data_IF_042603636997
#
_entry.id   IF_042603636997
#
_cell.length_a   1.000
_cell.length_b   1.000
_cell.length_c   1.000
_cell.angle_alpha   90.00
_cell.angle_beta   90.00
_cell.angle_gamma   90.00
#
_symmetry.space_group_name_H-M   'P 1'
#
loop_
_entity.id
_entity.type
_entity.pdbx_description
1 polymer ?
#
# COMPACT_ATOMS: atom_id res chain seq x y z
N UNK A 1 48.44 -69.11 -1.88
CA UNK A 1 47.54 -68.48 -0.94
C UNK A 1 47.72 -67.12 -1.95
N UNK A 2 46.48 -66.73 -2.87
CA UNK A 2 46.18 -65.43 -3.41
C UNK A 2 44.98 -65.11 -2.67
N UNK A 3 45.42 -63.85 -0.87
CA UNK A 3 44.48 -63.13 -0.64
C UNK A 3 43.83 -61.78 -1.69
N UNK A 4 42.63 -62.01 -1.91
CA UNK A 4 41.97 -60.90 -2.53
C UNK A 4 41.07 -60.33 -1.26
N UNK A 5 42.08 -58.74 -1.44
CA UNK A 5 41.44 -57.82 -0.61
C UNK A 5 40.47 -57.35 -0.96
N UNK A 6 38.93 -57.32 -0.97
CA UNK A 6 38.00 -56.62 -1.70
C UNK A 6 37.56 -55.54 -0.42
N UNK A 7 37.69 -54.03 -1.10
CA UNK A 7 37.56 -52.57 -0.60
C UNK A 7 35.73 -52.81 -1.33
N UNK A 8 35.44 -52.87 0.23
CA UNK A 8 33.98 -52.37 0.30
C UNK A 8 34.13 -50.71 0.47
N UNK A 9 33.62 -50.80 -0.66
CA UNK A 9 33.09 -48.95 -0.51
C UNK A 9 31.59 -48.63 0.15
N UNK A 10 31.95 -48.15 1.55
CA UNK A 10 30.80 -47.71 1.99
C UNK A 10 30.28 -46.58 1.27
N UNK A 11 28.66 -46.41 0.17
CA UNK A 11 28.62 -45.55 0.25
C UNK A 11 27.36 -45.02 1.30
N UNK A 12 28.12 -43.66 2.17
CA UNK A 12 27.30 -43.20 3.17
C UNK A 12 26.22 -41.99 2.26
N UNK A 13 24.98 -42.66 1.76
CA UNK A 13 23.72 -41.89 1.30
C UNK A 13 23.14 -41.32 2.36
N UNK A 14 23.60 -39.77 2.32
CA UNK A 14 23.42 -38.93 2.75
C UNK A 14 21.85 -38.10 2.00
N UNK A 15 20.86 -38.81 3.32
CA UNK A 15 19.74 -38.16 3.36
C UNK A 15 19.26 -36.51 2.82
N UNK A 16 19.82 -36.01 1.76
CA UNK A 16 19.25 -34.34 1.38
C UNK A 16 18.16 -34.73 1.12
N UNK A 17 17.31 -33.71 2.12
CA UNK A 17 16.17 -33.36 1.88
C UNK A 17 15.78 -32.54 1.36
N UNK A 18 15.55 -32.78 -0.29
CA UNK A 18 14.50 -31.76 -1.33
C UNK A 18 13.87 -30.96 -0.75
N UNK A 19 14.10 -29.49 -1.12
CA UNK A 19 13.01 -28.94 -0.13
C UNK A 19 12.36 -28.70 -1.63
N UNK A 20 10.73 -29.07 -1.41
CA UNK A 20 9.89 -28.89 -2.20
C UNK A 20 8.85 -27.46 -1.72
N UNK A 21 8.35 -27.04 -3.26
CA UNK A 21 7.37 -25.98 -2.78
C UNK A 21 6.23 -26.07 -2.04
N UNK A 22 6.16 -25.48 -1.29
CA UNK A 22 4.43 -25.39 -0.78
C UNK A 22 3.40 -24.72 -1.68
N UNK A 23 2.31 -25.53 -1.31
CA UNK A 23 1.20 -25.54 -1.71
C UNK A 23 0.40 -24.25 -1.19
N UNK A 24 -0.47 -23.30 -1.45
CA UNK A 24 -1.21 -22.66 -0.61
C UNK A 24 -2.81 -22.48 -1.08
N UNK A 25 -3.80 -22.68 -0.16
CA UNK A 25 -5.24 -22.53 -0.63
C UNK A 25 -5.65 -21.74 0.01
N UNK A 26 -6.93 -21.31 -0.21
CA UNK A 26 -7.60 -20.58 0.22
C UNK A 26 -7.60 -20.44 1.46
N UNK A 27 -7.24 -21.17 2.21
CA UNK A 27 -7.42 -21.29 3.64
C UNK A 27 -6.33 -20.65 4.00
N UNK A 28 -5.07 -19.94 3.51
CA UNK A 28 -4.48 -19.06 4.03
C UNK A 28 -4.87 -17.65 3.33
N UNK A 29 -5.36 -17.55 3.27
CA UNK A 29 -5.99 -15.86 3.10
C UNK A 29 -7.04 -15.33 4.09
N UNK A 30 -6.85 -14.35 4.58
CA UNK A 30 -7.93 -13.85 5.75
C UNK A 30 -9.42 -14.12 5.82
N UNK A 31 -9.91 -14.10 6.65
CA UNK A 31 -11.16 -14.56 7.06
C UNK A 31 -11.77 -13.78 8.36
N UNK A 32 -13.09 -13.06 8.08
CA UNK A 32 -13.91 -12.70 9.16
C UNK A 32 -13.31 -13.02 10.29
N UNK A 33 -13.50 -12.19 11.08
CA UNK A 33 -12.84 -11.33 12.36
C UNK A 33 -10.99 -11.99 12.59
N UNK A 34 -10.27 -12.38 11.42
CA UNK A 34 -9.05 -12.12 11.35
C UNK A 34 -8.59 -10.73 12.02
N UNK A 35 -7.49 -10.60 12.64
CA UNK A 35 -6.60 -9.00 13.08
C UNK A 35 -5.35 -9.40 12.60
N UNK A 36 -4.37 -9.04 11.45
CA UNK A 36 -2.80 -9.50 11.04
C UNK A 36 -1.83 -7.83 11.40
N UNK A 37 -1.38 -8.20 12.60
CA UNK A 37 -0.48 -6.75 12.07
C UNK A 37 1.11 -7.04 11.58
N UNK A 38 0.94 -5.60 10.95
CA UNK A 38 2.09 -5.19 10.22
C UNK A 38 2.96 -4.47 10.48
N UNK A 39 4.41 -4.31 9.93
CA UNK A 39 5.27 -2.77 10.36
C UNK A 39 5.42 -2.12 8.71
N UNK A 40 5.04 -1.32 8.79
CA UNK A 40 5.91 -0.68 7.22
C UNK A 40 7.23 -0.54 7.25
N UNK A 41 7.87 -0.61 6.45
CA UNK A 41 9.22 -0.79 6.62
C UNK A 41 9.52 0.50 5.63
N UNK A 42 11.10 0.90 6.05
CA UNK A 42 11.70 2.48 5.90
C UNK A 42 12.26 1.48 3.83
N UNK A 43 12.31 2.17 2.94
CA UNK A 43 12.05 1.78 1.45
C UNK A 43 13.74 1.30 1.51
N UNK A 44 14.47 2.13 1.86
CA UNK A 44 16.19 1.69 1.26
C UNK A 44 16.30 0.66 2.22
N UNK A 45 15.52 -0.33 2.85
CA UNK A 45 15.89 -1.08 4.07
C UNK A 45 15.49 -2.38 3.27
N UNK A 46 15.26 -2.22 2.40
CA UNK A 46 14.51 -3.81 1.36
C UNK A 46 15.91 -4.53 0.65
N UNK A 47 16.72 -3.53 0.66
CA UNK A 47 17.79 -4.34 -0.39
C UNK A 47 17.44 -5.18 -1.46
N UNK A 48 17.53 -6.40 -2.16
CA UNK A 48 17.18 -6.52 -3.47
C UNK A 48 15.87 -7.81 -3.13
N UNK A 49 15.56 -7.13 -3.57
CA UNK A 49 13.57 -8.14 -3.55
C UNK A 49 13.42 -8.61 -5.12
N UNK A 50 14.52 -8.46 -6.36
CA UNK A 50 14.08 -8.95 -7.50
C UNK A 50 14.37 -10.46 -8.20
N UNK A 51 15.65 -11.00 -7.16
CA UNK A 51 15.85 -12.17 -7.63
C UNK A 51 14.50 -13.28 -7.31
N UNK A 52 14.55 -13.89 -7.91
CA UNK A 52 13.84 -14.93 -7.92
C UNK A 52 14.02 -16.50 -8.70
N UNK A 53 13.79 -17.52 -7.75
CA UNK A 53 14.33 -18.86 -8.92
C UNK A 53 13.44 -20.25 -7.42
N UNK A 54 14.09 -21.07 -7.64
CA UNK A 54 13.77 -22.17 -7.19
C UNK A 54 14.84 -22.79 -5.81
N UNK A 55 14.09 -22.88 -4.70
CA UNK A 55 15.33 -22.80 -3.51
C UNK A 55 16.09 -21.91 -3.37
N UNK A 56 15.29 -20.43 -3.13
CA UNK A 56 15.31 -19.57 -2.78
C UNK A 56 15.68 -18.92 -1.49
N UNK A 57 16.50 -17.83 -0.91
CA UNK A 57 16.71 -17.47 0.30
C UNK A 57 16.88 -16.49 0.53
N UNK A 58 15.65 -15.52 0.25
CA UNK A 58 15.63 -14.31 0.62
C UNK A 58 15.38 -13.91 2.19
N UNK A 59 16.36 -12.43 2.64
CA UNK A 59 16.77 -12.31 3.44
C UNK A 59 16.78 -10.91 3.73
N UNK A 60 15.72 -10.82 4.08
CA UNK A 60 15.21 -8.90 4.23
C UNK A 60 15.03 -8.82 6.25
N UNK A 61 16.23 -9.29 6.40
CA UNK A 61 16.24 -9.37 8.31
C UNK A 61 16.84 -7.77 8.65
N UNK A 62 17.12 -7.22 7.63
CA UNK A 62 17.56 -5.73 7.78
C UNK A 62 16.34 -4.49 7.33
N UNK A 63 15.25 -4.69 7.26
CA UNK A 63 14.07 -4.18 7.03
C UNK A 63 13.49 -3.37 8.69
N UNK A 64 14.15 -2.44 8.49
CA UNK A 64 13.58 -1.23 9.49
C UNK A 64 12.06 -0.46 9.79
N UNK A 65 11.11 -1.36 10.67
CA UNK A 65 10.19 -0.64 10.80
C UNK A 65 10.21 1.51 10.93
N UNK A 66 9.14 1.50 10.59
CA UNK A 66 8.86 3.32 10.32
C UNK A 66 7.54 3.60 11.12
N UNK A 67 6.87 2.55 10.95
CA UNK A 67 5.35 2.23 11.95
C UNK A 67 4.67 1.10 11.69
N UNK A 68 3.58 1.00 12.49
CA UNK A 68 3.14 -0.50 12.88
C UNK A 68 1.58 -0.15 12.42
N UNK A 69 0.84 -1.46 11.91
CA UNK A 69 -0.86 -1.47 11.93
C UNK A 69 -1.42 -2.48 11.85
N UNK A 70 -2.50 -2.46 11.80
CA UNK A 70 -3.36 -3.97 11.81
C UNK A 70 -4.14 -3.32 10.54
N UNK A 71 -4.02 -5.03 10.31
CA UNK A 71 -5.05 -5.29 9.13
C UNK A 71 -6.42 -6.20 9.71
N UNK A 72 -7.60 -5.70 10.23
CA UNK A 72 -8.60 -6.07 10.61
C UNK A 72 -9.50 -6.13 9.80
N UNK A 73 -10.03 -7.46 9.41
CA UNK A 73 -10.87 -8.44 8.15
C UNK A 73 -12.23 -8.52 9.54
N UNK A 74 -13.32 -7.35 9.07
CA UNK A 74 -14.30 -7.11 9.99
C UNK A 74 -15.50 -8.16 9.21
N UNK A 75 -16.34 -8.59 10.04
CA UNK A 75 -17.64 -9.05 9.32
C UNK A 75 -18.33 -7.92 8.75
N UNK A 76 -19.30 -8.38 7.73
CA UNK A 76 -19.73 -7.53 6.95
C UNK A 76 -20.94 -7.34 7.74
N UNK A 77 -21.76 -7.47 8.81
CA UNK A 77 -22.59 -7.11 9.98
C UNK A 77 -21.30 -6.07 10.54
N UNK A 78 -20.59 -5.93 11.14
CA UNK A 78 -19.58 -5.38 12.17
C UNK A 78 -19.11 -4.02 11.58
N UNK A 79 -19.62 -3.51 9.89
CA UNK A 79 -19.21 -2.55 9.20
C UNK A 79 -20.52 -1.55 8.79
N UNK A 80 -20.38 -0.51 8.66
CA UNK A 80 -21.23 0.61 8.22
C UNK A 80 -22.41 -0.02 7.17
N UNK A 81 -21.55 -0.75 6.28
CA UNK A 81 -22.48 -1.32 5.04
C UNK A 81 -23.04 -2.37 5.05
N UNK A 82 -22.95 -3.35 6.08
CA UNK A 82 -23.91 -4.40 5.84
C UNK A 82 -24.86 -5.12 5.37
N UNK A 83 -25.98 -3.81 5.56
CA UNK A 83 -26.96 -3.71 4.89
C UNK A 83 -26.56 -4.32 3.14
N UNK A 84 -25.98 -4.06 2.75
CA UNK A 84 -24.98 -4.17 1.41
C UNK A 84 -24.67 -4.99 0.95
N UNK A 85 -24.21 -5.84 2.38
CA UNK A 85 -23.23 -7.12 1.90
C UNK A 85 -23.67 -8.13 2.75
N UNK A 86 -25.12 -8.52 2.56
CA UNK A 86 -25.87 -9.91 3.12
C UNK A 86 -25.33 -10.87 3.79
N UNK A 87 -24.75 -11.26 2.33
CA UNK A 87 -24.31 -12.56 2.43
C UNK A 87 -23.27 -12.72 3.39
N UNK A 88 -23.33 -13.68 3.77
CA UNK A 88 -22.51 -14.32 4.92
C UNK A 88 -21.28 -15.01 5.04
N UNK A 89 -20.75 -14.57 3.83
CA UNK A 89 -19.47 -14.92 3.34
C UNK A 89 -18.58 -13.65 3.15
N UNK A 90 -19.12 -12.38 3.27
CA UNK A 90 -18.20 -11.15 2.98
C UNK A 90 -17.63 -10.43 4.08
N UNK A 91 -16.35 -10.12 4.33
CA UNK A 91 -15.88 -8.83 5.07
C UNK A 91 -15.03 -8.10 4.57
N UNK A 92 -15.35 -7.15 5.60
CA UNK A 92 -14.82 -5.83 5.22
C UNK A 92 -13.38 -5.32 5.38
N UNK A 93 -12.33 -4.77 5.36
CA UNK A 93 -11.19 -4.12 5.61
C UNK A 93 -11.29 -3.03 5.42
N UNK A 94 -11.00 -2.23 6.75
CA UNK A 94 -10.72 -0.75 6.32
C UNK A 94 -9.55 -0.17 5.89
N UNK A 95 -9.54 0.27 4.70
CA UNK A 95 -8.13 1.02 3.81
C UNK A 95 -8.10 2.30 4.19
N UNK A 96 -9.02 2.94 4.36
CA UNK A 96 -8.46 4.67 4.59
C UNK A 96 -9.59 4.94 5.60
N UNK A 97 -9.31 5.90 6.29
CA UNK A 97 -10.39 6.62 7.07
C UNK A 97 -10.82 7.49 6.09
N UNK A 98 -10.00 8.15 4.98
CA UNK A 98 -10.38 9.59 4.87
C UNK A 98 -9.60 9.22 3.04
N UNK A 99 -10.37 9.86 2.13
CA UNK A 99 -9.66 9.76 0.82
C UNK A 99 -10.23 11.08 0.55
N UNK A 100 -9.52 11.45 -0.68
CA UNK A 100 -9.82 12.93 -1.07
C UNK A 100 -9.57 14.11 -0.63
N UNK A 101 -9.93 15.43 -0.88
CA UNK A 101 -9.32 16.80 -0.16
C UNK A 101 -9.90 17.75 -0.52
N UNK A 102 -10.46 19.25 0.06
CA UNK A 102 -11.25 19.87 -0.28
C UNK A 102 -12.71 19.49 0.20
N UNK A 103 -13.65 19.76 -0.65
CA UNK A 103 -15.04 20.03 0.01
C UNK A 103 -15.40 18.41 -0.66
N UNK A 104 -14.88 17.56 -1.11
CA UNK A 104 -15.02 15.99 -1.38
C UNK A 104 -14.18 15.37 -0.86
N UNK A 105 -14.79 14.91 0.36
CA UNK A 105 -13.96 14.06 1.43
C UNK A 105 -15.12 12.44 1.62
N UNK A 106 -14.43 11.35 0.90
CA UNK A 106 -15.05 10.17 0.96
C UNK A 106 -14.40 9.90 2.65
N UNK A 107 -14.85 9.34 3.59
CA UNK A 107 -14.86 8.87 4.46
C UNK A 107 -14.89 7.01 4.89
N UNK A 108 -14.35 6.41 5.34
CA UNK A 108 -14.47 5.22 5.89
C UNK A 108 -15.02 3.76 4.38
N UNK A 109 -12.99 4.16 3.95
CA UNK A 109 -13.03 3.29 2.97
C UNK A 109 -13.26 1.74 2.97
N UNK A 110 -13.83 1.02 3.22
CA UNK A 110 -13.67 -0.77 3.12
C UNK A 110 -13.70 -1.01 1.98
N UNK A 111 -12.51 -2.34 1.51
CA UNK A 111 -12.39 -3.37 0.86
C UNK A 111 -13.49 -4.42 1.36
N UNK A 112 -14.08 -5.15 0.44
CA UNK A 112 -15.02 -6.10 0.63
C UNK A 112 -13.84 -7.81 -0.02
N UNK A 113 -14.11 -8.43 0.86
CA UNK A 113 -13.57 -9.88 0.26
C UNK A 113 -14.16 -10.79 0.53
N UNK A 114 -14.14 -11.93 0.44
CA UNK A 114 -14.63 -13.44 0.17
C UNK A 114 -13.32 -14.19 -0.69
N UNK A 115 -13.72 -15.62 0.26
CA UNK A 115 -13.02 -17.03 -0.05
C UNK A 115 -14.30 -17.33 -0.85
N UNK A 116 -14.57 -17.54 -2.01
CA UNK A 116 -15.20 -18.24 -3.36
C UNK A 116 -14.62 -19.83 -3.57
N UNK A 117 -15.36 -20.94 -3.50
CA UNK A 117 -14.92 -21.99 -4.20
C UNK A 117 -15.69 -21.99 -5.63
N UNK A 118 -17.05 -21.57 -6.00
CA UNK A 118 -17.55 -22.31 -7.24
C UNK A 118 -17.49 -20.53 -7.72
N UNK A 119 -17.46 -20.15 -8.94
CA UNK A 119 -17.34 -21.57 -10.37
C UNK A 119 -15.79 -21.73 -10.25
N UNK A 120 -14.99 -20.81 -9.35
CA UNK A 120 -13.86 -20.54 -9.54
C UNK A 120 -13.36 -20.46 -7.73
N UNK A 121 -12.27 -21.59 -7.13
CA UNK A 121 -11.67 -21.73 -6.25
C UNK A 121 -10.69 -20.15 -6.31
N UNK A 122 -11.22 -18.94 -5.32
CA UNK A 122 -10.57 -17.67 -5.71
C UNK A 122 -10.32 -16.77 -4.19
N UNK A 123 -9.60 -16.08 -4.49
CA UNK A 123 -9.99 -15.08 -2.85
C UNK A 123 -10.44 -13.92 -3.92
N UNK A 124 -11.30 -13.24 -3.58
CA UNK A 124 -11.45 -11.92 -4.66
C UNK A 124 -11.56 -11.08 -3.49
N UNK A 125 -12.10 -9.54 -4.22
CA UNK A 125 -12.68 -8.44 -4.10
C UNK A 125 -14.19 -8.15 -4.47
N UNK A 126 -15.15 -8.00 -3.91
CA UNK A 126 -16.25 -8.27 -3.93
C UNK A 126 -16.92 -7.14 -4.29
N UNK A 127 -15.94 -6.11 -3.59
CA UNK A 127 -16.83 -4.50 -3.40
C UNK A 127 -16.66 -3.61 -2.53
N UNK A 128 -16.89 -2.74 -2.48
CA UNK A 128 -16.07 -1.07 -1.33
C UNK A 128 -17.39 -0.84 -0.74
N UNK A 129 -17.05 -0.40 0.04
CA UNK A 129 -17.76 0.75 0.97
C UNK A 129 -17.23 2.21 0.90
N UNK A 130 -17.98 2.96 0.23
CA UNK A 130 -17.19 4.48 0.61
C UNK A 130 -18.74 5.66 1.58
N UNK A 131 -18.09 6.00 2.57
CA UNK A 131 -19.40 7.17 3.11
C UNK A 131 -19.14 8.82 2.64
N UNK A 132 -19.81 9.22 2.15
CA UNK A 132 -20.22 10.71 1.71
C UNK A 132 -20.96 11.20 2.12
N UNK A 133 -20.40 12.31 3.04
CA UNK A 133 -21.36 13.21 3.69
C UNK A 133 -22.51 12.27 4.90
N UNK A 134 -21.30 11.30 5.15
CA UNK A 134 -22.53 10.46 6.19
C UNK A 134 -22.91 9.90 5.96
N UNK A 135 -23.02 9.43 4.37
CA UNK A 135 -24.28 8.61 3.95
C UNK A 135 -23.32 7.51 3.73
N UNK A 136 -23.35 5.92 4.03
CA UNK A 136 -23.17 5.13 3.26
C UNK A 136 -23.59 4.81 1.65
N UNK A 137 -22.27 4.20 0.94
CA UNK A 137 -22.35 4.18 -0.29
C UNK A 137 -21.91 2.83 -0.86
N UNK A 138 -22.55 1.70 -0.92
CA UNK A 138 -21.98 0.74 -1.68
C UNK A 138 -21.77 0.55 -2.78
N UNK A 139 -20.44 -0.15 -3.54
CA UNK A 139 -19.96 0.11 -4.75
C UNK A 139 -19.33 -1.53 -5.49
N UNK A 140 -20.19 -2.29 -5.63
CA UNK A 140 -19.76 -3.47 -6.62
C UNK A 140 -18.73 -3.66 -7.62
N UNK A 141 -18.15 -4.59 -7.44
CA UNK A 141 -17.35 -5.11 -8.97
C UNK A 141 -18.56 -5.62 -9.99
N UNK A 142 -18.81 -5.01 -11.02
CA UNK A 142 -19.68 -5.94 -11.88
C UNK A 142 -18.72 -7.17 -12.31
N UNK A 143 -17.69 -7.09 -12.69
CA UNK A 143 -16.67 -7.83 -12.80
C UNK A 143 -15.59 -8.32 -11.67
N UNK A 144 -15.55 -9.18 -10.72
CA UNK A 144 -15.57 -9.62 -9.60
C UNK A 144 -13.25 -9.24 -9.81
N UNK A 145 -12.77 -8.92 -9.14
CA UNK A 145 -11.69 -9.05 -8.50
C UNK A 145 -11.17 -10.13 -8.50
N UNK A 146 -10.66 -11.27 -9.06
CA UNK A 146 -9.92 -11.95 -8.25
C UNK A 146 -8.29 -12.00 -8.19
N UNK A 147 -7.77 -11.85 -7.03
CA UNK A 147 -6.73 -11.87 -6.40
C UNK A 147 -5.74 -13.03 -6.74
N UNK A 148 -6.12 -14.14 -6.63
CA UNK A 148 -5.52 -15.53 -6.34
C UNK A 148 -6.75 -16.72 -6.94
N UNK A 149 -6.30 -17.33 -7.69
CA UNK A 149 -6.67 -18.69 -8.11
C UNK A 149 -5.99 -19.96 -7.21
N UNK A 150 -6.71 -20.93 -6.50
CA UNK A 150 -6.06 -21.87 -5.73
C UNK A 150 -6.18 -22.84 -6.84
N UNK A 151 -5.24 -24.19 -6.04
CA UNK A 151 -4.25 -23.87 -5.21
C UNK A 151 -3.02 -23.06 -6.45
N UNK A 152 -2.57 -22.03 -4.94
CA UNK A 152 -1.14 -21.52 -5.58
C UNK A 152 -0.01 -22.61 -5.43
N UNK A 153 0.55 -22.60 -6.55
CA UNK A 153 1.66 -23.47 -6.88
C UNK A 153 3.08 -23.15 -7.84
N UNK A 154 4.06 -23.44 -7.35
CA UNK A 154 5.35 -22.93 -8.47
C UNK A 154 5.69 -24.06 -9.69
N UNK A 155 5.11 -23.87 -10.96
CA UNK A 155 5.39 -22.24 -11.36
C UNK A 155 3.76 -22.15 -11.24
N UNK A 156 3.10 -21.56 -11.74
CA UNK A 156 1.55 -20.88 -11.59
C UNK A 156 1.88 -19.50 -12.32
N UNK A 157 0.81 -19.00 -13.52
CA UNK A 157 0.74 -18.29 -14.40
C UNK A 157 -1.14 -17.95 -14.12
N UNK A 158 -1.66 -16.79 -13.51
CA UNK A 158 -3.08 -16.39 -13.93
C UNK A 158 -3.22 -14.98 -14.21
N UNK A 159 -4.57 -15.12 -15.46
CA UNK A 159 -4.73 -13.57 -15.68
C UNK A 159 -6.11 -13.39 -15.80
N UNK A 160 -6.78 -12.69 -15.05
CA UNK A 160 -8.39 -12.44 -14.41
C UNK A 160 -8.41 -11.13 -15.10
N UNK A 161 -9.79 -10.46 -15.16
CA UNK A 161 -10.60 -9.32 -15.78
C UNK A 161 -11.01 -8.72 -14.53
N UNK A 162 -10.96 -7.54 -14.29
CA UNK A 162 -12.04 -7.15 -13.06
C UNK A 162 -12.79 -5.69 -13.90
N UNK A 163 -14.06 -5.13 -13.24
CA UNK A 163 -14.59 -3.60 -13.29
C UNK A 163 -15.16 -3.19 -12.08
N UNK A 164 -14.85 -2.28 -11.64
CA UNK A 164 -15.23 -1.81 -10.61
C UNK A 164 -15.79 -0.37 -11.36
N UNK A 165 -17.30 0.04 -10.42
CA UNK A 165 -17.67 1.48 -10.91
C UNK A 165 -18.29 1.84 -9.36
N UNK A 166 -17.88 3.44 -9.07
CA UNK A 166 -18.91 3.60 -7.83
C UNK A 166 -20.59 4.01 -8.16
N UNK A 167 -21.16 3.98 -7.30
CA UNK A 167 -22.69 4.72 -7.63
C UNK A 167 -22.43 5.99 -7.82
N UNK A 168 -23.10 6.51 -9.34
CA UNK A 168 -23.59 7.75 -9.55
C UNK A 168 -25.34 8.06 -9.10
N UNK A 169 -24.67 9.07 -8.24
CA UNK A 169 -26.40 9.41 -7.69
C UNK A 169 -26.27 11.29 -7.73
N UNK A 170 -27.73 11.84 -7.75
CA UNK A 170 -27.72 13.02 -7.57
C UNK A 170 -26.78 13.58 -6.02
N UNK A 171 -26.37 12.66 -5.03
CA UNK A 171 -25.82 12.99 -4.30
C UNK A 171 -24.21 12.84 -4.12
N UNK A 172 -24.08 12.52 -4.90
CA UNK A 172 -22.40 12.36 -5.41
C UNK A 172 -21.92 12.79 -6.37
N UNK A 173 -21.51 14.01 -6.42
CA UNK A 173 -20.62 15.01 -7.68
C UNK A 173 -19.61 14.13 -8.54
N UNK A 174 -19.40 13.05 -8.07
CA UNK A 174 -18.32 12.56 -8.81
C UNK A 174 -18.00 10.95 -8.72
N UNK A 175 -17.69 10.77 -10.07
CA UNK A 175 -17.94 8.47 -10.11
C UNK A 175 -16.80 8.56 -10.48
N UNK A 176 -16.36 7.51 -9.49
CA UNK A 176 -15.02 6.71 -10.49
C UNK A 176 -15.10 5.39 -11.23
N UNK A 177 -14.89 5.22 -11.90
CA UNK A 177 -14.60 4.30 -12.90
C UNK A 177 -13.08 3.25 -12.44
N UNK A 178 -13.17 2.03 -12.64
CA UNK A 178 -11.70 1.49 -12.39
C UNK A 178 -12.21 0.16 -13.18
N UNK A 179 -11.39 0.11 -14.77
CA UNK A 179 -11.70 -1.19 -15.21
C UNK A 179 -10.35 -1.73 -15.78
N UNK A 180 -9.91 -3.41 -16.09
CA UNK A 180 -8.43 -3.59 -16.47
C UNK A 180 -8.51 -5.25 -16.49
N UNK A 181 -7.27 -5.18 -16.52
CA UNK A 181 -7.09 -6.99 -15.63
C UNK A 181 -6.04 -7.07 -15.11
N UNK A 182 -5.76 -8.14 -14.35
CA UNK A 182 -4.76 -8.49 -13.56
C UNK A 182 -3.61 -9.82 -14.14
N UNK A 183 -2.43 -9.85 -14.07
CA UNK A 183 -1.74 -11.06 -13.94
C UNK A 183 -0.62 -11.21 -13.12
N UNK A 184 -0.88 -12.44 -12.64
CA UNK A 184 -0.46 -13.14 -11.49
C UNK A 184 0.47 -14.00 -11.49
N UNK A 185 1.85 -14.09 -11.00
CA UNK A 185 2.73 -15.05 -11.49
C UNK A 185 3.65 -15.66 -10.14
N UNK A 186 3.44 -16.67 -10.06
CA UNK A 186 4.47 -17.44 -8.79
C UNK A 186 5.94 -17.52 -9.41
N UNK A 187 6.18 -17.28 -9.36
CA UNK A 187 7.87 -17.01 -9.64
C UNK A 187 8.71 -17.76 -9.80
N UNK A 188 8.73 -17.84 -8.22
CA UNK A 188 9.97 -18.25 -7.38
C UNK A 188 9.39 -19.33 -6.06
N UNK A 189 9.89 -19.92 -5.08
CA UNK A 189 9.99 -20.91 -3.99
C UNK A 189 10.97 -20.86 -3.08
N UNK A 190 10.88 -21.17 -1.94
CA UNK A 190 12.35 -20.82 -0.89
C UNK A 190 11.60 -20.63 0.53
N UNK A 191 12.71 -19.85 1.20
CA UNK A 191 12.78 -19.47 2.21
C UNK A 191 12.72 -18.00 2.19
N UNK A 192 11.73 -17.15 3.22
CA UNK A 192 11.98 -15.53 3.44
C UNK A 192 12.35 -15.43 4.65
N UNK A 193 13.30 -14.86 5.22
CA UNK A 193 13.55 -14.48 6.44
C UNK A 193 13.33 -12.58 6.18
N UNK A 194 12.64 -12.36 7.61
CA UNK A 194 12.12 -10.86 7.92
C UNK A 194 12.60 -10.86 9.94
N UNK A 195 12.64 -9.18 10.11
CA UNK A 195 12.28 -9.07 11.45
C UNK A 195 11.51 -10.16 12.38
N UNK A 196 10.43 -10.39 11.43
CA UNK A 196 9.63 -11.22 11.86
C UNK A 196 9.53 -13.15 12.45
N UNK A 197 10.78 -13.29 11.72
CA UNK A 197 11.05 -14.71 11.74
C UNK A 197 11.69 -14.84 10.20
N UNK A 198 11.49 -16.59 9.90
CA UNK A 198 12.17 -17.04 8.99
C UNK A 198 10.96 -18.20 8.62
N UNK A 199 10.18 -18.26 7.20
CA UNK A 199 9.43 -19.15 6.79
C UNK A 199 9.69 -19.57 5.63
N UNK A 200 8.75 -21.17 4.84
CA UNK A 200 8.98 -21.55 4.06
C UNK A 200 7.52 -20.71 2.81
N UNK A 201 7.97 -20.54 1.80
CA UNK A 201 7.24 -19.42 1.19
C UNK A 201 7.25 -19.41 -0.65
N UNK A 202 6.15 -18.92 -1.00
CA UNK A 202 6.09 -18.84 -2.51
C UNK A 202 6.21 -17.23 -3.07
N UNK A 203 7.15 -16.76 -4.08
CA UNK A 203 7.06 -15.29 -4.63
C UNK A 203 6.04 -15.08 -5.01
N UNK A 204 5.21 -13.99 -4.95
CA UNK A 204 4.09 -13.95 -5.83
C UNK A 204 4.38 -12.60 -6.63
N UNK A 205 4.51 -12.44 -7.85
CA UNK A 205 4.36 -11.19 -8.47
C UNK A 205 3.00 -10.44 -9.28
N UNK A 206 1.96 -9.98 -8.65
CA UNK A 206 0.97 -9.27 -9.25
C UNK A 206 1.10 -8.02 -9.70
N UNK A 207 0.67 -7.88 -11.00
CA UNK A 207 0.93 -6.90 -11.98
C UNK A 207 -0.82 -6.37 -12.20
N UNK A 208 -1.64 -4.98 -11.68
CA UNK A 208 -2.71 -4.94 -12.73
C UNK A 208 -2.84 -3.21 -13.49
N UNK A 209 -3.13 -4.23 -14.63
CA UNK A 209 -3.37 -3.47 -15.57
C UNK A 209 -5.13 -2.32 -15.64
N UNK A 210 -4.66 -1.81 -15.35
CA UNK A 210 -6.04 -0.70 -15.29
C UNK A 210 -6.24 0.89 -15.67
N UNK A 211 -7.30 0.68 -16.12
CA UNK A 211 -7.75 2.34 -16.64
C UNK A 211 -8.85 2.89 -15.39
N UNK A 212 -8.01 4.04 -15.05
CA UNK A 212 -9.30 4.56 -14.48
C UNK A 212 -9.82 5.71 -14.86
N UNK A 213 -11.30 6.07 -14.34
CA UNK A 213 -11.95 7.08 -15.03
C UNK A 213 -12.68 8.50 -14.13
N UNK A 214 -12.74 9.14 -14.10
CA UNK A 214 -13.43 10.02 -13.00
C UNK A 214 -14.19 11.28 -13.89
N UNK A 215 -15.59 10.85 -13.66
CA UNK A 215 -16.85 11.98 -13.83
C UNK A 215 -17.36 12.66 -13.48
N UNK A 216 -17.20 13.91 -13.20
CA UNK A 216 -18.07 14.55 -12.29
C UNK A 216 -18.84 15.91 -13.53
N UNK A 217 -19.70 16.09 -12.90
CA UNK A 217 -20.61 17.75 -13.68
C UNK A 217 -19.92 18.85 -13.79
N UNK A 218 -18.10 18.79 -13.63
CA UNK A 218 -17.81 20.05 -13.68
C UNK A 218 -17.31 19.92 -15.59
N UNK A 219 -16.95 18.70 -15.61
CA UNK A 219 -16.38 18.03 -16.71
C UNK A 219 -17.44 17.54 -17.81
N UNK A 220 -17.20 18.23 -19.19
CA UNK A 220 -17.94 17.65 -20.26
C UNK A 220 -17.87 15.92 -20.80
N UNK A 221 -16.58 15.46 -20.17
CA UNK A 221 -16.42 14.61 -21.10
C UNK A 221 -15.62 13.36 -19.15
N UNK A 222 -15.58 12.48 -19.29
CA UNK A 222 -14.77 11.97 -18.13
C UNK A 222 -13.31 12.04 -18.65
N UNK A 223 -12.56 12.02 -17.44
CA UNK A 223 -11.17 12.15 -17.35
C UNK A 223 -10.68 10.42 -16.85
N UNK A 224 -10.01 9.62 -18.00
CA UNK A 224 -9.22 8.86 -17.96
C UNK A 224 -8.10 8.70 -17.73
N UNK A 225 -7.41 7.48 -16.93
CA UNK A 225 -5.80 7.81 -17.15
C UNK A 225 -5.63 6.14 -16.72
N UNK A 226 -3.76 5.74 -16.92
CA UNK A 226 -3.79 4.51 -16.83
C UNK A 226 -3.20 4.42 -15.04
N UNK A 227 -3.52 3.70 -14.61
CA UNK A 227 -2.81 3.52 -13.11
C UNK A 227 -2.69 1.85 -13.03
N UNK A 228 -1.07 1.53 -13.46
CA UNK A 228 -0.81 0.52 -13.38
C UNK A 228 -0.40 -0.02 -11.91
N UNK A 229 0.13 -0.68 -10.83
CA UNK A 229 0.31 -1.37 -10.30
C UNK A 229 1.06 -2.66 -9.90
N UNK A 230 2.14 -2.85 -9.11
CA UNK A 230 2.60 -4.02 -9.37
C UNK A 230 2.90 -4.81 -7.62
N UNK A 231 2.82 -6.24 -7.31
CA UNK A 231 2.64 -5.91 -6.00
C UNK A 231 3.73 -7.38 -5.98
N UNK A 232 5.33 -7.43 -5.11
CA UNK A 232 5.58 -8.60 -5.10
C UNK A 232 5.60 -8.73 -3.43
N UNK A 233 4.96 -10.22 -3.53
CA UNK A 233 4.13 -10.69 -1.89
C UNK A 233 5.06 -12.54 -1.99
N UNK A 234 5.39 -12.19 -0.55
CA UNK A 234 5.74 -13.92 0.00
C UNK A 234 5.09 -14.58 0.74
N UNK A 235 3.79 -15.08 0.77
CA UNK A 235 3.16 -15.61 0.82
C UNK A 235 3.31 -17.20 2.10
N UNK A 236 3.09 -17.41 2.47
CA UNK A 236 3.51 -18.43 4.25
C UNK A 236 2.44 -19.52 4.26
N UNK A 237 2.56 -20.85 5.02
CA UNK A 237 1.50 -21.72 5.40
C UNK A 237 1.07 -21.17 6.44
N UNK A 238 1.81 -19.82 7.06
CA UNK A 238 1.57 -19.80 8.63
C UNK A 238 1.13 -18.04 8.72
N UNK A 239 1.12 -17.49 7.89
CA UNK A 239 0.51 -15.93 7.49
C UNK A 239 -0.85 -16.15 7.05
N UNK A 240 -1.68 -15.36 7.58
CA UNK A 240 -2.75 -14.66 6.33
C UNK A 240 -2.70 -13.68 5.51
N UNK A 241 -2.09 -12.89 5.94
CA UNK A 241 -1.09 -11.53 4.95
C UNK A 241 0.55 -11.85 4.36
N UNK A 242 0.62 -11.73 3.50
CA UNK A 242 2.46 -11.57 3.06
C UNK A 242 3.00 -11.21 4.05
N UNK A 243 3.58 -12.22 4.15
CA UNK A 243 4.83 -12.17 5.22
C UNK A 243 5.89 -11.13 4.69
N UNK A 244 5.90 -10.48 3.50
CA UNK A 244 6.53 -9.34 3.19
C UNK A 244 5.61 -9.28 1.93
N UNK A 245 5.09 -7.97 1.50
CA UNK A 245 5.13 -7.21 0.33
C UNK A 245 5.72 -5.68 -0.12
N UNK A 246 6.19 -6.05 -1.29
CA UNK A 246 6.17 -4.29 -1.71
C UNK A 246 5.72 -3.84 -3.27
N UNK A 247 5.23 -3.06 -2.88
CA UNK A 247 3.78 -2.46 -3.33
C UNK A 247 4.15 -1.22 -4.30
N UNK A 248 3.85 -0.76 -5.17
CA UNK A 248 4.22 0.00 -5.96
C UNK A 248 3.81 0.50 -7.76
N UNK A 249 3.85 1.52 -7.73
CA UNK A 249 3.32 1.73 -9.24
C UNK A 249 4.32 1.51 -10.26
N UNK A 250 3.44 0.87 -11.52
CA UNK A 250 4.65 1.08 -13.09
C UNK A 250 4.20 1.83 -13.86
N UNK A 251 4.88 2.71 -14.29
CA UNK A 251 5.05 3.68 -15.43
C UNK A 251 5.85 3.08 -17.05
N UNK A 252 5.43 2.68 -17.61
CA UNK A 252 5.98 1.85 -18.88
C UNK A 252 7.01 0.39 -18.22
N UNK A 253 8.02 0.41 -18.31
CA UNK A 253 9.33 -0.66 -17.25
C UNK A 253 9.16 -0.56 -15.99
N UNK A 254 9.05 0.88 -15.37
CA UNK A 254 9.76 1.28 -14.27
C UNK A 254 9.17 1.10 -13.36
N UNK A 255 9.29 0.44 -11.62
CA UNK A 255 8.53 0.11 -10.82
C UNK A 255 9.40 1.48 -10.13
N UNK A 256 8.19 1.52 -9.66
CA UNK A 256 8.14 2.62 -8.32
C UNK A 256 8.00 2.46 -7.27
N UNK A 257 8.46 1.75 -6.03
CA UNK A 257 7.88 1.59 -4.55
C UNK A 257 7.16 2.85 -4.00
N UNK A 258 5.93 2.71 -3.61
CA UNK A 258 5.27 2.80 -2.55
C UNK A 258 4.82 2.45 -1.01
N UNK A 259 5.49 1.60 -0.84
CA UNK A 259 4.98 1.00 0.54
C UNK A 259 5.79 -0.83 0.56
N UNK A 260 6.42 -0.43 1.97
CA UNK A 260 6.66 -2.06 2.38
C UNK A 260 5.76 -2.60 3.54
N UNK A 261 5.66 -3.39 3.29
CA UNK A 261 5.30 -4.12 4.86
C UNK A 261 5.35 -5.52 4.88
N UNK A 262 5.89 -5.60 5.96
CA UNK A 262 6.08 -7.30 6.94
C UNK A 262 5.05 -7.79 7.55
N UNK A 263 4.82 -8.31 7.69
CA UNK A 263 4.19 -9.45 9.29
C UNK A 263 4.88 -9.16 10.39
N UNK A 264 4.22 -8.47 11.67
CA UNK A 264 4.80 -8.42 12.57
C UNK A 264 4.06 -8.90 13.78
N UNK A 265 4.45 -8.58 15.28
CA UNK A 265 3.94 -8.36 16.37
C UNK A 265 4.02 -7.01 16.84
N UNK A 266 3.18 -6.71 17.87
CA UNK A 266 3.69 -5.52 18.56
C UNK A 266 5.27 -5.15 19.03
N UNK A 267 5.75 -4.05 18.79
CA UNK A 267 6.83 -3.39 18.78
C UNK A 267 6.95 -2.42 19.35
N UNK A 268 7.93 -2.18 20.13
CA UNK A 268 8.23 -0.28 20.54
C UNK A 268 9.27 -0.14 19.32
N UNK A 269 8.50 1.13 18.85
CA UNK A 269 9.11 1.29 17.29
C UNK A 269 10.24 2.47 18.14
N UNK A 270 11.55 2.05 18.69
CA UNK A 270 12.57 3.53 19.63
C UNK A 270 13.47 4.02 17.90
N UNK A 271 12.41 4.33 17.02
CA UNK A 271 13.31 5.27 16.22
C UNK A 271 13.48 6.33 16.75
N UNK A 272 14.78 6.46 16.54
CA UNK A 272 15.69 8.00 17.00
C UNK A 272 14.22 8.99 16.38
N UNK A 273 13.86 9.72 17.74
CA UNK A 273 13.44 11.00 17.18
C UNK A 273 13.97 11.77 16.15
N UNK A 274 12.84 12.31 15.33
CA UNK A 274 13.35 13.02 13.85
C UNK A 274 13.12 12.08 12.58
N UNK A 275 13.01 11.19 12.35
CA UNK A 275 12.12 11.25 10.95
C UNK A 275 10.60 10.40 11.34
N UNK A 276 10.11 10.83 12.23
CA UNK A 276 8.63 10.76 11.73
C UNK A 276 8.36 11.27 10.37
N UNK A 277 8.03 10.20 9.55
CA UNK A 277 7.25 10.72 8.79
C UNK A 277 5.75 10.91 8.97
N UNK A 278 4.84 12.58 9.53
CA UNK A 278 4.24 12.93 9.90
C UNK A 278 2.75 12.51 8.87
N UNK A 279 1.86 12.48 9.06
CA UNK A 279 0.57 12.93 8.15
C UNK A 279 0.94 13.88 7.30
N UNK A 280 1.35 13.81 6.10
CA UNK A 280 1.49 15.35 5.68
C UNK A 280 0.34 15.98 5.67
N UNK A 281 -0.17 16.65 7.17
CA UNK A 281 -1.05 17.65 7.23
C UNK A 281 -0.51 19.02 6.90
N UNK A 282 -0.13 19.10 5.29
CA UNK A 282 0.29 20.45 5.02
C UNK A 282 1.03 19.93 3.55
N UNK A 283 0.51 21.26 2.71
CA UNK A 283 1.06 21.26 1.07
C UNK A 283 1.40 22.54 0.51
N UNK A 284 1.96 22.76 0.36
CA UNK A 284 2.83 23.83 -0.40
C UNK A 284 2.58 24.22 -1.79
N UNK A 285 1.92 25.52 -2.52
CA UNK A 285 1.95 25.23 -4.05
C UNK A 285 1.48 26.94 -4.24
N UNK A 286 1.73 27.02 -5.84
CA UNK A 286 2.32 26.49 -6.69
C UNK A 286 3.75 26.11 -6.19
N UNK A 287 4.25 24.89 -7.32
CA UNK A 287 5.55 24.69 -6.30
C UNK A 287 5.97 24.23 -8.26
N UNK A 288 6.36 25.02 -9.34
CA UNK A 288 7.30 25.80 -9.14
C UNK A 288 6.54 26.93 -8.79
N UNK A 289 7.27 28.47 -8.18
CA UNK A 289 6.62 29.14 -7.73
C UNK A 289 6.76 30.80 -8.44
N UNK A 290 6.25 31.71 -8.46
CA UNK A 290 6.40 32.62 -9.19
C UNK A 290 6.75 33.65 -7.67
N UNK A 291 5.54 34.75 -6.53
CA UNK A 291 5.88 35.52 -6.06
C UNK A 291 5.30 35.24 -4.65
N UNK A 292 4.04 34.22 -4.65
CA UNK A 292 2.96 34.44 -3.81
C UNK A 292 2.79 32.64 -3.50
N UNK A 293 3.53 31.81 -2.60
CA UNK A 293 3.18 30.49 -2.14
C UNK A 293 2.35 29.97 -1.22
N UNK A 294 1.50 29.62 -1.60
CA UNK A 294 -0.22 29.03 -0.31
C UNK A 294 0.30 27.76 0.39
N UNK A 295 -0.24 28.16 1.57
CA UNK A 295 -0.50 26.98 2.22
C UNK A 295 -1.32 26.29 2.45
N UNK A 296 -1.85 24.99 2.21
CA UNK A 296 -2.58 23.85 2.44
C UNK A 296 -2.84 22.96 3.11
N UNK A 297 -3.88 22.68 3.97
CA UNK A 297 -4.17 21.13 4.66
C UNK A 297 -3.55 21.47 6.15
N UNK A 298 -3.45 22.09 6.46
CA UNK A 298 -3.02 22.39 7.56
C UNK A 298 -3.88 22.66 9.16
N UNK A 299 -4.04 22.25 10.12
CA UNK A 299 -4.72 22.14 11.54
C UNK A 299 -4.94 23.81 11.78
N UNK A 300 -6.07 24.00 12.62
CA UNK A 300 -6.41 25.21 13.09
C UNK A 300 -5.07 25.27 14.25
N UNK A 301 -4.25 26.20 14.81
CA UNK A 301 -3.03 27.07 15.55
C UNK A 301 -2.20 27.63 15.29
N UNK A 302 -1.42 27.89 15.74
CA UNK A 302 -0.01 28.97 15.92
C UNK A 302 1.02 27.88 15.09
N UNK A 303 1.59 28.38 14.43
CA UNK A 303 2.94 27.81 13.28
C UNK A 303 4.32 28.62 13.05
N UNK A 304 5.33 28.38 13.17
CA UNK A 304 6.41 28.92 12.66
C UNK A 304 6.45 28.39 11.52
N UNK A 305 6.57 29.39 10.38
CA UNK A 305 7.29 29.17 9.00
C UNK A 305 8.79 29.71 9.33
N UNK A 306 9.74 29.16 8.63
CA UNK A 306 11.05 28.59 8.38
C UNK A 306 11.22 28.94 6.82
N UNK A 307 11.97 29.25 6.24
CA UNK A 307 12.97 29.92 4.61
C UNK A 307 14.08 29.35 4.87
N UNK A 308 14.67 28.32 4.44
CA UNK A 308 16.31 27.60 4.32
C UNK A 308 16.26 27.90 2.54
N UNK A 309 17.84 28.18 2.83
CA UNK A 309 18.38 28.01 1.32
C UNK A 309 19.35 26.77 1.63
N UNK A 310 19.69 26.39 0.39
CA UNK A 310 19.80 25.02 0.00
C UNK A 310 21.07 24.38 0.75
N UNK A 311 21.87 25.31 1.75
CA UNK A 311 22.56 24.85 2.60
C UNK A 311 22.07 24.75 3.81
N UNK A 312 20.88 24.79 3.92
CA UNK A 312 19.87 24.81 5.30
C UNK A 312 19.98 26.29 6.43
N UNK A 313 20.84 27.14 5.38
CA UNK A 313 20.75 28.57 6.31
C UNK A 313 19.60 28.98 6.37
N UNK A 314 19.22 29.53 7.33
CA UNK A 314 17.51 30.49 7.45
C UNK A 314 17.78 31.53 7.33
N UNK A 315 16.70 31.89 6.09
CA UNK A 315 17.15 33.48 5.16
C UNK A 315 15.64 34.35 5.74
N UNK A 316 14.70 33.69 6.43
CA UNK A 316 13.10 33.99 6.99
C UNK A 316 12.95 33.36 8.14
N UNK A 317 12.58 33.72 9.09
CA UNK A 317 11.15 33.25 9.99
C UNK A 317 9.79 34.04 10.13
N UNK A 318 8.73 33.55 10.80
CA UNK A 318 7.48 33.79 11.02
C UNK A 318 6.64 33.41 11.77
N UNK A 319 6.03 33.60 12.70
CA UNK A 319 4.60 33.31 13.50
C UNK A 319 3.55 33.50 12.47
N UNK A 320 3.13 32.28 12.28
CA UNK A 320 1.25 32.57 11.42
C UNK A 320 0.25 31.52 12.52
N UNK A 321 -1.06 32.32 12.34
CA UNK A 321 -2.06 31.64 12.86
C UNK A 321 -3.28 30.94 11.73
N UNK A 322 -2.90 29.89 11.88
CA UNK A 322 -3.82 28.90 10.71
C UNK A 322 -5.78 29.16 11.48
N UNK A 323 -6.78 30.23 10.66
CA UNK A 323 -7.80 29.77 11.26
C UNK A 323 -8.82 29.17 9.81
N UNK A 324 -9.18 28.56 10.32
CA UNK A 324 -9.84 27.24 9.06
C UNK A 324 -11.26 28.05 8.58
N UNK A 325 -11.89 29.13 9.21
CA UNK A 325 -13.03 29.98 8.46
C UNK A 325 -12.16 31.17 7.92
N UNK A 326 -10.97 31.70 7.64
CA UNK A 326 -10.10 32.41 7.49
C UNK A 326 -9.63 32.10 5.62
N UNK A 327 -9.12 33.85 5.22
CA UNK A 327 -8.54 33.41 4.01
C UNK A 327 -7.26 32.53 3.93
N UNK A 328 -6.92 31.70 2.89
CA UNK A 328 -5.88 30.81 2.65
C UNK A 328 -4.34 31.66 3.06
N UNK A 329 -3.79 31.32 3.76
CA UNK A 329 -2.65 32.12 4.16
C UNK A 329 -1.26 31.36 3.04
N UNK A 330 -1.10 32.62 2.70
CA UNK A 330 0.38 32.93 1.89
C UNK A 330 1.79 33.39 2.46
N UNK A 331 2.47 32.51 1.95
CA UNK A 331 4.12 33.60 2.14
C UNK A 331 4.54 34.59 0.58
N UNK A 332 5.11 35.96 1.03
CA UNK A 332 5.34 36.23 -0.14
C UNK A 332 6.80 36.30 -0.28
N UNK A 333 7.11 35.79 -1.58
CA UNK A 333 8.74 35.20 -1.78
C UNK A 333 9.49 36.37 -2.76
N UNK A 334 8.76 37.60 -2.72
CA UNK A 334 9.45 38.81 -3.41
C UNK A 334 10.54 38.90 -3.78
N UNK A 335 11.17 38.74 -2.36
CA UNK A 335 12.77 39.13 -1.99
C UNK A 335 13.74 37.89 -2.35
N UNK A 336 13.38 37.06 -2.83
CA UNK A 336 14.03 35.59 -2.77
C UNK A 336 14.49 35.47 -4.37
N UNK A 337 15.45 35.65 -4.73
CA UNK A 337 15.76 35.15 -6.35
C UNK A 337 15.70 33.63 -6.76
N UNK A 338 15.47 33.67 -8.07
CA UNK A 338 15.38 32.56 -8.37
C UNK A 338 15.90 31.05 -8.13
N UNK A 339 15.45 29.93 -7.42
CA UNK A 339 16.81 28.65 -6.87
C UNK A 339 15.63 27.87 -6.03
N UNK A 340 15.97 27.08 -5.57
CA UNK A 340 15.73 26.23 -4.53
C UNK A 340 15.64 26.35 -2.84
N UNK A 341 14.56 26.34 -2.49
CA UNK A 341 14.63 26.45 -1.06
C UNK A 341 14.16 25.37 -0.24
N UNK A 342 14.35 25.46 1.09
CA UNK A 342 12.44 24.70 1.75
C UNK A 342 12.34 25.57 2.89
N UNK A 343 11.06 25.17 2.98
CA UNK A 343 10.26 25.94 3.59
C UNK A 343 9.98 25.08 5.05
N UNK A 344 10.47 25.06 5.95
CA UNK A 344 9.76 24.28 7.32
C UNK A 344 8.37 25.12 8.02
N UNK A 345 7.86 24.18 8.39
CA UNK A 345 6.64 24.74 9.31
C UNK A 345 6.49 23.92 10.63
N UNK A 346 6.45 24.59 11.50
CA UNK A 346 6.42 23.97 13.37
C UNK A 346 5.41 24.01 13.78
N UNK A 347 4.78 23.26 14.38
CA UNK A 347 3.60 23.24 15.28
C UNK A 347 4.17 22.37 16.34
N UNK A 348 4.10 23.22 17.64
CA UNK A 348 4.27 22.53 19.18
C UNK A 348 6.04 22.06 18.44
N UNK A 349 5.79 20.33 18.68
CA UNK A 349 7.11 19.64 18.47
C UNK A 349 6.79 18.89 17.35
N UNK A 350 5.94 19.45 16.33
CA UNK A 350 6.42 18.58 14.71
C UNK A 350 6.20 19.48 13.81
N UNK A 351 7.44 18.86 13.13
CA UNK A 351 7.72 20.49 11.77
C UNK A 351 7.83 19.10 10.45
N UNK A 352 7.24 20.10 9.87
CA UNK A 352 7.24 19.46 8.41
C UNK A 352 8.41 20.39 7.38
N UNK A 353 9.08 19.39 6.59
CA UNK A 353 9.46 20.73 5.30
C UNK A 353 9.61 20.39 4.19
N UNK A 354 8.89 21.24 3.37
CA UNK A 354 8.49 21.43 2.07
C UNK A 354 10.01 21.96 1.20
N UNK A 355 10.58 21.24 -0.11
CA UNK A 355 11.10 21.97 -1.09
C UNK A 355 10.36 22.68 -2.13
N UNK A 356 10.65 23.60 -2.79
CA UNK A 356 10.15 24.60 -3.50
C UNK A 356 11.06 25.29 -4.36
N UNK A 357 10.70 25.32 -5.38
CA UNK A 357 11.20 25.74 -6.85
C UNK A 357 10.83 27.46 -7.21
N UNK A 358 11.90 28.47 -6.84
CA UNK A 358 11.20 29.98 -6.59
C UNK A 358 12.11 30.16 -8.44
N UNK A 359 10.61 30.46 -9.61
CA UNK A 359 10.91 30.62 -10.71
C UNK A 359 11.44 32.65 -10.93
#
# INVERSE_FOLDING_TARGET
>A
MKLIYSIFMLFVISNAVSQSPIVLSNSQMPSSGDTLRYSQALQNSIGDYTTTGTNMNWNFSSLVPISQGVRSYKSAFQTPYFIFFLGFNEYGEKVADTLGAGPIQLTNYYLYYKKQNTPVNAYIADGAGITFSGVPVPNYYTDKDELYHFPLTYPKYDSTTFKFASAGNTLIPVQYSKTGYRVTKVDGWGNITTPFGTEACLRIVTTQYSKDSIKNNLLPFPLGFNNYQRSYQWLTMNSKIPFLEVNGNLVGNNFTITQIRYRDIPRLITGNEDLGMLEQTGTVYPNPVGNNLFLGGLSNGLYTVEILDLSGKLLRNSEIEINPKGNPFYLELNNLKSGVYYIRLSKETNSQTFKIIKE
#
